data_IF_683308915026
#
_entry.id   IF_683308915026
#
_cell.length_a   1.000
_cell.length_b   1.000
_cell.length_c   1.000
_cell.angle_alpha   90.00
_cell.angle_beta   90.00
_cell.angle_gamma   90.00
#
_symmetry.space_group_name_H-M   'P 1'
#
loop_
_entity.id
_entity.type
_entity.pdbx_description
1 polymer ?
#
# COMPACT_ATOMS: atom_id res chain seq x y z
N UNK A 1 21.71 26.15 9.31
CA UNK A 1 21.05 25.50 10.26
C UNK A 1 20.17 24.31 9.67
N UNK A 2 20.43 22.68 9.91
CA UNK A 2 19.51 22.03 9.50
C UNK A 2 17.97 22.50 10.43
N UNK A 3 17.13 22.65 9.25
CA UNK A 3 15.63 22.52 9.84
C UNK A 3 15.26 21.18 10.12
N UNK A 4 14.83 20.97 11.21
CA UNK A 4 14.22 19.43 11.37
C UNK A 4 12.35 19.98 11.17
N UNK A 5 11.50 19.31 10.50
CA UNK A 5 10.28 19.69 10.41
C UNK A 5 9.54 18.55 11.64
N UNK A 6 9.85 17.73 11.98
CA UNK A 6 8.72 16.08 12.19
C UNK A 6 9.79 15.72 13.17
N UNK A 7 9.59 14.78 14.37
CA UNK A 7 10.58 14.25 15.56
C UNK A 7 11.57 13.36 15.04
N UNK A 8 10.95 12.41 14.12
CA UNK A 8 12.19 11.59 13.75
C UNK A 8 13.67 12.18 12.82
N UNK A 9 12.87 13.63 12.90
CA UNK A 9 14.55 14.32 12.35
C UNK A 9 15.56 14.74 13.46
N UNK A 10 14.72 14.89 15.21
CA UNK A 10 15.91 14.81 16.03
C UNK A 10 16.72 13.72 16.29
N UNK A 11 16.67 12.60 15.54
CA UNK A 11 16.90 11.13 15.72
C UNK A 11 18.07 10.87 14.80
N UNK A 12 18.77 9.87 15.41
CA UNK A 12 19.87 9.87 14.46
C UNK A 12 19.95 7.88 14.64
N UNK A 13 20.79 7.10 13.61
CA UNK A 13 21.08 5.88 13.81
C UNK A 13 22.06 5.49 15.04
N UNK A 14 21.91 4.51 15.42
CA UNK A 14 23.25 4.08 16.78
C UNK A 14 23.98 3.02 15.72
N UNK A 15 24.83 3.56 15.64
CA UNK A 15 26.05 3.24 14.55
C UNK A 15 27.04 2.30 15.07
N UNK A 16 26.40 1.48 16.06
CA UNK A 16 27.36 0.15 16.91
C UNK A 16 27.67 -1.14 15.70
N UNK A 17 27.25 -1.28 15.08
CA UNK A 17 27.62 -2.42 13.91
C UNK A 17 28.73 -2.12 12.91
N UNK A 18 29.05 -3.07 12.47
CA UNK A 18 29.87 -2.93 11.02
C UNK A 18 29.10 -2.96 10.38
N UNK A 19 29.32 -2.34 8.76
CA UNK A 19 28.32 -2.60 7.52
C UNK A 19 28.71 -3.85 6.97
N UNK A 20 27.45 -4.43 6.56
CA UNK A 20 27.30 -5.21 5.49
C UNK A 20 27.24 -4.75 3.85
N UNK A 21 27.77 -5.68 3.24
CA UNK A 21 27.35 -5.56 1.80
C UNK A 21 26.17 -5.57 1.39
N UNK A 22 25.57 -4.35 0.32
CA UNK A 22 24.23 -4.68 -0.04
C UNK A 22 23.52 -6.10 -0.87
N UNK A 23 24.40 -6.94 -1.32
CA UNK A 23 24.32 -8.23 -0.98
C UNK A 23 23.68 -8.82 -0.30
N UNK A 24 24.04 -8.99 0.91
CA UNK A 24 23.68 -9.60 2.31
C UNK A 24 22.43 -8.98 2.70
N UNK A 25 21.91 -7.78 2.14
CA UNK A 25 20.59 -7.34 2.58
C UNK A 25 19.32 -8.29 1.69
N UNK A 26 18.58 -7.99 2.24
CA UNK A 26 17.29 -8.95 2.05
C UNK A 26 16.24 -8.41 0.56
N UNK A 27 16.15 -9.08 -0.45
CA UNK A 27 15.89 -8.05 -1.80
C UNK A 27 14.65 -7.82 -1.92
N UNK A 28 14.67 -6.82 -2.27
CA UNK A 28 13.50 -5.56 -2.88
C UNK A 28 11.98 -6.40 -2.44
N UNK A 29 11.86 -7.37 -3.38
CA UNK A 29 11.11 -8.40 -3.54
C UNK A 29 10.57 -8.56 -2.19
N UNK A 30 11.65 -9.08 -0.60
CA UNK A 30 10.85 -9.14 0.19
C UNK A 30 10.01 -7.63 0.78
N UNK A 31 11.35 -6.52 0.60
CA UNK A 31 10.94 -5.25 1.52
C UNK A 31 9.80 -4.92 0.86
N UNK A 32 9.07 -4.95 -0.09
CA UNK A 32 7.80 -4.47 -0.93
C UNK A 32 6.75 -5.31 -0.18
N UNK A 33 6.77 -6.47 0.36
CA UNK A 33 5.60 -6.91 0.70
C UNK A 33 5.08 -6.58 2.32
N UNK A 34 6.28 -5.73 2.73
CA UNK A 34 6.06 -4.91 3.93
C UNK A 34 5.17 -3.40 3.37
N UNK A 35 5.08 -2.79 2.38
CA UNK A 35 4.25 -1.74 2.44
C UNK A 35 3.10 -1.94 1.90
N UNK A 36 2.34 -1.37 2.06
CA UNK A 36 0.51 -1.18 2.00
C UNK A 36 0.60 0.25 1.67
N UNK A 37 -0.31 0.56 0.53
CA UNK A 37 -0.71 2.02 0.21
C UNK A 37 -1.79 2.27 1.36
N UNK A 38 -1.78 3.84 1.89
CA UNK A 38 -3.28 4.39 2.79
C UNK A 38 -4.29 4.14 2.34
N UNK A 39 -5.57 4.08 3.02
CA UNK A 39 -6.57 3.80 2.91
C UNK A 39 -7.42 5.07 1.89
N UNK A 40 -7.59 5.29 0.81
CA UNK A 40 -8.12 6.44 0.03
C UNK A 40 -9.38 6.13 -0.38
N UNK A 41 -10.84 6.52 -0.10
CA UNK A 41 -12.05 6.27 -0.27
C UNK A 41 -12.06 6.12 -2.25
N UNK A 42 -13.16 5.10 -2.25
CA UNK A 42 -13.34 5.22 -3.78
C UNK A 42 -14.83 6.49 -3.17
N UNK A 43 -14.84 7.61 -4.54
CA UNK A 43 -15.42 8.86 -4.27
C UNK A 43 -14.66 9.72 -3.96
N UNK A 44 -13.46 9.76 -3.09
CA UNK A 44 -12.48 10.66 -2.93
C UNK A 44 -11.13 11.03 -3.91
N UNK A 45 -11.17 9.79 -4.55
CA UNK A 45 -9.93 9.52 -5.77
C UNK A 45 -11.09 8.87 -7.17
N UNK A 46 -10.51 9.17 -8.30
CA UNK A 46 -11.13 8.86 -9.22
C UNK A 46 -10.88 6.64 -9.38
N UNK A 47 -11.95 6.20 -9.54
CA UNK A 47 -11.79 4.95 -10.13
C UNK A 47 -9.87 4.24 -10.50
N UNK A 48 -9.50 5.38 -11.68
CA UNK A 48 -8.70 4.92 -12.37
C UNK A 48 -7.04 4.81 -11.23
N UNK A 49 -7.67 5.98 -10.69
CA UNK A 49 -6.27 6.27 -9.66
C UNK A 49 -6.20 4.68 -8.66
N UNK A 50 -7.51 4.72 -8.07
CA UNK A 50 -7.90 3.18 -7.21
C UNK A 50 -7.51 2.47 -7.73
N UNK A 51 -7.89 2.19 -8.74
CA UNK A 51 -7.85 0.74 -8.93
C UNK A 51 -6.33 0.10 -9.99
N UNK A 52 -5.57 1.43 -10.09
CA UNK A 52 -4.22 1.55 -10.70
C UNK A 52 -3.62 1.37 -9.81
N UNK A 53 -3.45 1.94 -8.07
CA UNK A 53 -2.55 1.44 -7.03
C UNK A 53 -3.16 -0.05 -6.69
N UNK A 54 -4.19 -0.31 -7.08
CA UNK A 54 -4.32 -2.04 -6.30
C UNK A 54 -3.82 -3.34 -7.64
N UNK A 55 -3.63 -2.55 -8.61
CA UNK A 55 -3.46 -3.64 -9.95
C UNK A 55 -1.38 -3.79 -9.48
N UNK A 56 -0.95 -2.32 -8.99
CA UNK A 56 0.50 -1.98 -8.56
C UNK A 56 0.69 -2.46 -7.08
N UNK A 57 0.06 -2.92 -6.37
CA UNK A 57 0.58 -3.39 -5.22
C UNK A 57 0.36 -4.63 -5.50
N UNK A 58 -0.49 -5.40 -5.81
CA UNK A 58 -0.69 -6.51 -6.14
C UNK A 58 0.29 -7.38 -7.47
N UNK A 59 0.58 -6.94 -7.76
CA UNK A 59 2.20 -6.92 -8.79
C UNK A 59 3.21 -7.04 -7.94
N UNK A 60 3.93 -6.27 -7.24
CA UNK A 60 4.73 -6.53 -6.07
C UNK A 60 4.66 -6.85 -4.99
N UNK A 61 3.24 -7.83 -4.50
CA UNK A 61 3.40 -8.57 -3.44
C UNK A 61 2.70 -7.59 -2.46
N UNK A 62 2.63 -6.39 -2.63
CA UNK A 62 2.56 -5.15 -1.15
C UNK A 62 0.64 -5.74 -1.37
N UNK A 63 0.45 -4.59 -0.53
CA UNK A 63 -1.50 -4.66 -0.39
C UNK A 63 -1.68 -3.21 -0.67
N UNK A 64 -2.80 -2.71 -1.15
CA UNK A 64 -4.06 -1.84 -1.73
C UNK A 64 -5.10 -2.08 -0.47
N UNK A 65 -5.76 -0.41 0.07
CA UNK A 65 -6.46 -0.68 0.95
C UNK A 65 -8.23 -0.10 0.08
N UNK A 66 -9.22 -0.70 0.26
CA UNK A 66 -10.18 0.09 -0.24
C UNK A 66 -10.48 1.07 -0.30
N UNK A 67 -10.08 2.00 0.86
CA UNK A 67 -11.20 2.83 2.30
C UNK A 67 -12.30 2.59 2.07
N UNK A 68 -12.68 3.97 2.77
CA UNK A 68 -14.31 3.46 3.92
C UNK A 68 -15.79 3.36 2.35
N UNK A 69 -15.33 3.75 1.19
CA UNK A 69 -16.34 4.27 -0.08
C UNK A 69 -16.99 3.31 -0.45
N UNK A 70 -15.70 1.34 -0.41
CA UNK A 70 -16.29 0.21 -0.70
C UNK A 70 -15.47 0.17 -2.18
N UNK A 71 -15.90 -1.23 -2.68
CA UNK A 71 -15.33 -1.79 -3.42
C UNK A 71 -16.08 -2.23 -4.56
N UNK A 72 -16.11 -1.49 -5.74
CA UNK A 72 -16.62 -2.44 -6.76
C UNK A 72 -16.50 -3.91 -7.56
N UNK A 73 -17.71 -5.05 -7.61
CA UNK A 73 -17.59 -6.47 -7.68
C UNK A 73 -16.68 -6.63 -8.85
N UNK A 74 -16.71 -6.12 -10.00
CA UNK A 74 -16.41 -6.17 -10.94
C UNK A 74 -14.07 -6.06 -10.97
N UNK A 75 -14.29 -5.65 -9.82
CA UNK A 75 -12.82 -5.72 -9.85
C UNK A 75 -11.98 -6.96 -8.84
N UNK A 76 -12.89 -7.97 -8.82
CA UNK A 76 -12.90 -9.20 -7.78
C UNK A 76 -12.35 -10.11 -9.36
N UNK A 77 -13.10 -9.63 -10.44
CA UNK A 77 -12.42 -11.05 -11.13
C UNK A 77 -10.84 -10.24 -11.89
N UNK A 78 -10.39 -11.39 -12.35
CA UNK A 78 -8.58 -11.10 -12.84
C UNK A 78 -8.98 -10.08 -14.42
N UNK A 79 -8.36 -9.60 -14.53
CA UNK A 79 -8.13 -8.63 -16.14
C UNK A 79 -7.46 -10.05 -17.10
N UNK A 80 -7.66 -9.58 -18.25
CA UNK A 80 -7.44 -10.89 -18.99
C UNK A 80 -6.02 -10.65 -19.32
N UNK A 81 -4.66 -9.97 -18.78
CA UNK A 81 -3.95 -9.72 -18.53
C UNK A 81 -3.33 -10.23 -17.71
N UNK A 82 -4.15 -10.48 -16.52
CA UNK A 82 -3.55 -11.60 -15.55
C UNK A 82 -3.50 -10.34 -14.26
N UNK A 83 -3.78 -9.06 -14.19
CA UNK A 83 -3.68 -8.25 -13.16
C UNK A 83 -5.07 -8.26 -12.65
N UNK A 84 -4.98 -7.78 -11.08
CA UNK A 84 -5.84 -7.93 -10.35
C UNK A 84 -6.34 -6.03 -9.91
N UNK A 85 -7.65 -5.94 -10.24
CA UNK A 85 -8.32 -4.19 -9.52
C UNK A 85 -8.31 -4.35 -8.56
N UNK A 86 -8.55 -6.11 -7.54
CA UNK A 86 -9.46 -6.11 -6.43
C UNK A 86 -8.41 -5.28 -5.10
N UNK A 87 -8.31 -4.38 -4.19
CA UNK A 87 -8.02 -4.57 -3.14
C UNK A 87 -7.41 -5.00 -2.07
N UNK A 88 -6.22 -5.72 -1.58
CA UNK A 88 -6.22 -7.08 -0.66
C UNK A 88 -6.33 -6.50 0.94
N UNK A 89 -6.96 -5.07 1.12
CA UNK A 89 -7.70 -4.73 2.44
C UNK A 89 -8.98 -4.16 2.33
N UNK A 90 -9.64 -4.35 2.82
CA UNK A 90 -11.07 -3.83 2.82
C UNK A 90 -11.66 -3.31 4.36
N UNK A 91 -11.94 -1.80 4.81
CA UNK A 91 -11.82 -1.45 5.48
C UNK A 91 -13.44 -1.10 5.99
N UNK A 92 -13.40 -1.23 7.14
CA UNK A 92 -14.94 -1.22 7.73
C UNK A 92 -14.75 0.14 8.72
N UNK A 93 -15.77 0.83 8.41
CA UNK A 93 -15.50 2.09 8.58
C UNK A 93 -16.84 2.55 9.55
N UNK A 94 -17.23 3.77 10.43
CA UNK A 94 -18.47 3.86 10.80
C UNK A 94 -19.69 4.87 10.29
N UNK A 95 -19.29 4.84 8.63
CA UNK A 95 -21.27 4.84 7.89
C UNK A 95 -20.86 3.44 6.96
N UNK A 96 -20.25 2.35 7.20
CA UNK A 96 -20.35 0.96 6.85
C UNK A 96 -20.31 0.89 4.93
N UNK A 97 -19.94 1.89 4.28
CA UNK A 97 -20.24 2.26 2.91
C UNK A 97 -19.48 0.99 2.21
N UNK A 98 -20.56 0.55 1.11
CA UNK A 98 -19.25 -0.77 0.41
C UNK A 98 -19.06 -1.86 1.13
N UNK A 99 -19.87 -2.27 2.36
CA UNK A 99 -19.73 -3.54 3.25
C UNK A 99 -20.87 -4.35 3.21
N UNK A 100 -20.03 -5.22 2.44
CA UNK A 100 -21.75 -6.35 1.92
C UNK A 100 -21.03 -8.05 2.44
N UNK A 101 -21.98 -8.39 2.31
CA UNK A 101 -21.98 -9.89 2.97
C UNK A 101 -21.29 -10.86 1.28
#
# INVERSE_FOLDING_TARGET
TEKHYTIRGLLDFAHHREAITIDEVEPIESIMKHFATGAMSFGSISHEAHSLMAIAMNRIGGKSNTGEGGEDEIRYDKLPNGDSMRSAIKQVASGRFGVTS
#
